data_IF_174293895867
#
_entry.id   IF_174293895867
#
_cell.length_a   1.000
_cell.length_b   1.000
_cell.length_c   1.000
_cell.angle_alpha   90.00
_cell.angle_beta   90.00
_cell.angle_gamma   90.00
#
_symmetry.space_group_name_H-M   'P 1'
#
loop_
_entity.id
_entity.type
_entity.pdbx_description
1 polymer ?
#
# COMPACT_ATOMS: atom_id res chain seq x y z
N UNK A 1 1.07 -32.14 -2.82
CA UNK A 1 -0.02 -31.62 -2.09
C UNK A 1 -0.36 -30.74 -0.63
N UNK A 2 1.29 -30.32 -0.48
CA UNK A 2 1.99 -29.77 1.07
C UNK A 2 1.75 -28.24 0.75
N UNK A 3 2.13 -27.51 -0.56
CA UNK A 3 2.66 -26.54 -0.62
C UNK A 3 1.49 -25.48 -1.33
N UNK A 4 0.22 -25.99 -1.43
CA UNK A 4 -1.30 -25.21 -1.86
C UNK A 4 -1.65 -24.45 -0.45
N UNK A 5 -1.64 -25.80 0.68
CA UNK A 5 -1.83 -25.36 2.27
C UNK A 5 -0.71 -23.85 2.96
N UNK A 6 0.19 -24.44 2.30
CA UNK A 6 1.11 -22.84 2.76
C UNK A 6 1.17 -21.54 2.62
N UNK A 7 0.94 -21.04 1.20
CA UNK A 7 0.36 -20.56 0.52
C UNK A 7 -1.13 -19.91 1.30
N UNK A 8 -2.07 -20.32 1.52
CA UNK A 8 -3.38 -20.10 1.65
C UNK A 8 -3.61 -19.30 3.21
N UNK A 9 -2.34 -20.39 4.18
CA UNK A 9 -2.53 -20.02 5.57
C UNK A 9 -2.05 -18.52 5.89
N UNK A 10 -0.95 -18.01 5.69
CA UNK A 10 -0.48 -16.89 4.90
C UNK A 10 -1.05 -16.21 4.51
N UNK A 11 -1.75 -16.03 3.55
CA UNK A 11 -3.20 -15.32 3.48
C UNK A 11 -4.09 -14.54 4.53
N UNK A 12 -4.24 -15.45 5.16
CA UNK A 12 -5.60 -15.29 6.16
C UNK A 12 -4.92 -14.35 7.70
N UNK A 13 -3.35 -14.84 7.94
CA UNK A 13 -2.89 -14.68 8.97
C UNK A 13 -2.40 -13.14 8.23
N UNK A 14 -2.20 -12.78 7.00
CA UNK A 14 -1.77 -11.46 6.64
C UNK A 14 -2.65 -10.32 6.32
N UNK A 15 -4.08 -10.97 6.08
CA UNK A 15 -5.43 -10.20 6.08
C UNK A 15 -5.84 -9.50 7.66
N UNK A 16 -5.47 -10.69 8.72
CA UNK A 16 -5.89 -10.70 9.92
C UNK A 16 -5.32 -9.41 10.26
N UNK A 17 -3.60 -9.40 9.74
CA UNK A 17 -2.41 -8.30 10.74
C UNK A 17 -2.73 -7.51 9.84
N UNK A 18 -3.07 -7.05 8.83
CA UNK A 18 -3.78 -5.86 7.95
C UNK A 18 -5.03 -5.08 8.79
N UNK A 19 -5.76 -6.20 9.11
CA UNK A 19 -6.74 -5.72 10.04
C UNK A 19 -6.28 -4.94 11.46
N UNK A 20 -5.69 -5.56 12.19
CA UNK A 20 -5.14 -5.18 13.23
C UNK A 20 -4.62 -3.73 13.57
N UNK A 21 -3.50 -3.38 12.17
CA UNK A 21 -2.48 -2.26 11.51
C UNK A 21 -3.74 -1.31 11.38
N UNK A 22 -4.82 -1.26 10.52
CA UNK A 22 -6.17 -0.56 10.47
C UNK A 22 -6.65 -0.28 11.26
N UNK A 23 -7.10 -1.01 12.65
CA UNK A 23 -7.53 -0.68 14.03
C UNK A 23 -7.04 -0.09 14.88
N UNK A 24 -5.11 -0.05 14.64
CA UNK A 24 -4.46 0.21 15.53
C UNK A 24 -4.37 1.81 14.85
N UNK A 25 -4.36 2.24 14.12
CA UNK A 25 -4.21 3.31 13.38
C UNK A 25 -5.89 4.35 13.47
N UNK A 26 -6.90 4.05 13.44
CA UNK A 26 -7.98 4.38 13.65
C UNK A 26 -8.00 5.01 15.26
N UNK A 27 -7.45 4.53 16.35
CA UNK A 27 -7.55 4.64 17.72
C UNK A 27 -5.82 5.45 18.27
N UNK A 28 -4.64 4.83 17.25
CA UNK A 28 -3.39 5.97 17.50
C UNK A 28 -3.48 7.43 17.90
N UNK A 29 -2.73 7.97 18.01
CA UNK A 29 -2.40 9.48 17.81
C UNK A 29 -2.20 9.66 16.25
N UNK A 30 -3.11 11.09 16.03
CA UNK A 30 -3.06 11.23 14.47
C UNK A 30 -1.64 12.05 13.98
N UNK A 31 -0.97 11.61 12.87
CA UNK A 31 0.41 12.21 12.17
C UNK A 31 0.09 13.64 12.52
N UNK A 32 1.36 14.73 12.75
CA UNK A 32 0.93 16.20 13.00
C UNK A 32 0.64 16.56 11.14
N UNK A 33 -0.74 17.40 10.94
CA UNK A 33 -1.35 17.69 10.05
C UNK A 33 -0.40 18.79 8.80
N UNK A 34 0.41 19.60 9.43
CA UNK A 34 1.30 20.46 8.84
C UNK A 34 2.88 19.53 8.55
N UNK A 35 2.70 18.48 9.12
CA UNK A 35 4.11 17.82 8.60
C UNK A 35 4.54 16.87 7.41
N UNK A 36 5.50 16.91 6.24
CA UNK A 36 5.69 16.27 5.49
C UNK A 36 5.41 14.73 5.48
N UNK A 37 5.68 13.99 4.85
CA UNK A 37 5.77 12.49 4.39
C UNK A 37 7.08 11.99 3.32
N UNK A 38 7.83 11.04 3.39
CA UNK A 38 8.21 10.94 2.07
C UNK A 38 8.10 9.42 1.73
N UNK A 39 7.94 8.97 0.94
CA UNK A 39 7.79 7.53 0.14
C UNK A 39 8.67 7.33 -1.11
N UNK A 40 9.80 6.40 -1.27
CA UNK A 40 10.45 5.93 -2.74
C UNK A 40 9.20 5.00 -3.01
N UNK A 41 8.82 4.98 -3.98
CA UNK A 41 7.76 3.88 -4.78
C UNK A 41 8.49 3.24 -6.57
N UNK A 42 8.85 2.37 -6.23
CA UNK A 42 9.74 1.54 -7.36
C UNK A 42 9.38 1.33 -8.91
N UNK A 43 9.42 1.38 -9.55
CA UNK A 43 8.47 1.08 -10.79
C UNK A 43 7.61 1.81 -11.40
N UNK A 44 6.86 3.51 -10.82
CA UNK A 44 5.69 3.91 -10.53
C UNK A 44 6.27 5.00 -11.63
N UNK A 45 7.15 5.29 -12.26
CA UNK A 45 7.44 6.94 -13.27
C UNK A 45 6.12 6.69 -14.09
N UNK A 46 6.07 5.09 -15.15
CA UNK A 46 5.21 5.82 -16.07
C UNK A 46 3.99 6.15 -15.49
N UNK A 47 3.01 5.06 -14.70
CA UNK A 47 2.29 5.24 -14.13
C UNK A 47 1.45 6.46 -13.52
N UNK A 48 2.57 7.44 -12.73
CA UNK A 48 2.25 8.74 -12.48
C UNK A 48 2.42 9.76 -13.73
N UNK A 49 3.13 9.40 -14.51
CA UNK A 49 3.64 10.39 -15.88
C UNK A 49 2.05 10.32 -16.36
N UNK A 50 1.36 9.11 -16.35
CA UNK A 50 0.04 9.27 -17.32
C UNK A 50 -1.42 10.03 -16.41
N UNK A 51 -1.52 10.50 -14.65
CA UNK A 51 -2.03 11.11 -13.93
C UNK A 51 -1.39 12.80 -14.50
N UNK A 52 -2.48 13.23 -14.51
CA UNK A 52 -2.61 15.02 -14.35
C UNK A 52 -2.48 15.39 -13.43
N UNK A 53 -2.14 16.46 -12.96
CA UNK A 53 -1.96 17.53 -11.77
C UNK A 53 -3.62 17.26 -11.37
N UNK A 54 -3.95 17.47 -10.54
CA UNK A 54 -5.10 17.18 -9.94
C UNK A 54 -6.26 16.31 -10.11
N UNK A 55 -5.03 15.26 -10.51
CA UNK A 55 -5.53 14.02 -10.81
C UNK A 55 -5.43 12.85 -9.52
N UNK A 56 -6.34 12.00 -9.32
CA UNK A 56 -6.04 11.02 -8.23
C UNK A 56 -5.52 10.05 -7.86
N UNK A 57 -4.81 9.37 -6.87
CA UNK A 57 -4.05 8.14 -6.76
C UNK A 57 -4.55 7.61 -5.39
N UNK A 58 -4.78 6.41 -5.81
CA UNK A 58 -5.34 5.68 -4.50
C UNK A 58 -3.95 4.89 -3.56
N UNK A 59 -3.99 4.81 -2.52
CA UNK A 59 -3.27 4.08 -1.94
C UNK A 59 -3.79 2.52 -1.32
N UNK A 60 -4.16 1.69 -2.16
CA UNK A 60 -4.55 0.94 -1.95
C UNK A 60 -4.12 -0.32 -0.68
N UNK A 61 -3.25 0.10 -0.47
CA UNK A 61 -2.26 -0.93 0.40
C UNK A 61 -2.32 0.44 1.86
N UNK A 62 -1.47 -0.85 3.16
CA UNK A 62 -1.03 0.00 4.15
C UNK A 62 0.26 0.71 3.38
N UNK A 63 0.35 1.63 3.84
CA UNK A 63 1.68 2.90 3.00
C UNK A 63 2.74 3.16 4.12
N UNK A 64 3.63 2.34 4.22
CA UNK A 64 4.85 2.95 4.77
C UNK A 64 5.48 4.16 3.84
N UNK A 65 5.47 5.24 4.96
CA UNK A 65 6.29 6.06 4.75
C UNK A 65 7.66 6.82 6.00
N UNK A 66 7.86 7.60 5.83
CA UNK A 66 9.05 8.09 7.06
C UNK A 66 8.99 9.86 6.75
N UNK A 67 9.49 10.54 8.15
CA UNK A 67 9.52 11.99 8.02
C UNK A 67 10.61 12.55 7.64
N UNK A 68 11.80 11.28 7.40
CA UNK A 68 13.14 11.45 6.45
C UNK A 68 13.41 11.09 4.90
N UNK A 69 13.71 11.93 4.69
CA UNK A 69 13.99 12.10 2.71
C UNK A 69 14.83 11.10 2.81
N UNK A 70 16.18 10.77 3.38
CA UNK A 70 17.15 10.20 3.18
C UNK A 70 16.46 8.09 3.51
N UNK A 71 15.62 8.32 4.66
CA UNK A 71 15.07 7.07 4.61
C UNK A 71 14.65 6.46 3.58
N UNK A 72 13.63 7.37 3.39
CA UNK A 72 12.93 7.28 1.92
C UNK A 72 13.62 6.66 0.12
N UNK A 73 14.47 7.73 0.29
CA UNK A 73 15.41 7.41 -0.70
C UNK A 73 16.19 6.44 -0.64
N UNK A 74 16.22 5.42 0.02
CA UNK A 74 16.71 4.00 -0.01
C UNK A 74 16.25 3.45 -0.62
N UNK A 75 15.04 3.61 -0.58
CA UNK A 75 13.71 2.63 -1.76
C UNK A 75 13.80 2.61 -3.09
N UNK A 76 14.55 3.91 -3.69
CA UNK A 76 15.00 4.12 -4.63
C UNK A 76 16.16 3.61 -5.56
N UNK A 77 15.78 2.65 -6.48
CA UNK A 77 16.92 2.05 -7.09
C UNK A 77 17.76 2.12 -8.16
N UNK A 78 16.14 2.37 -9.03
CA UNK A 78 16.51 3.09 -10.33
C UNK A 78 15.60 4.33 -10.79
N UNK A 79 16.67 5.97 -11.00
CA UNK A 79 16.00 6.82 -11.01
C UNK A 79 14.89 7.34 -12.24
N UNK A 80 15.19 6.32 -13.03
CA UNK A 80 14.43 6.31 -14.22
C UNK A 80 12.80 5.85 -14.71
N UNK A 81 12.76 5.06 -13.49
CA UNK A 81 11.35 4.01 -13.50
C UNK A 81 10.97 4.43 -11.79
N UNK A 82 11.56 4.93 -11.05
CA UNK A 82 10.82 4.93 -9.84
C UNK A 82 10.99 6.28 -9.22
N UNK A 83 10.35 6.67 -8.03
CA UNK A 83 9.66 8.24 -7.45
C UNK A 83 9.38 8.31 -6.59
N UNK A 84 10.19 9.79 -6.00
CA UNK A 84 9.64 9.64 -4.35
C UNK A 84 8.20 10.75 -4.53
N UNK A 85 7.67 9.99 -3.78
CA UNK A 85 6.34 10.60 -3.03
C UNK A 85 6.39 11.23 -2.07
N UNK A 86 6.11 12.61 -2.21
CA UNK A 86 5.86 13.52 -1.25
C UNK A 86 4.78 14.04 -0.85
N UNK A 87 4.52 13.38 0.32
CA UNK A 87 2.77 13.74 1.14
C UNK A 87 2.75 14.91 1.90
N UNK A 88 2.23 15.87 0.96
CA UNK A 88 2.17 17.66 2.13
C UNK A 88 1.15 17.63 2.80
N UNK A 89 1.12 18.23 3.96
CA UNK A 89 0.19 17.97 5.02
C UNK A 89 0.13 16.78 5.49
N UNK A 90 0.53 16.29 7.03
CA UNK A 90 -0.02 14.98 7.33
C UNK A 90 -1.66 14.65 7.34
N UNK A 91 -1.53 13.37 8.34
CA UNK A 91 -3.20 12.80 8.18
C UNK A 91 -3.98 12.52 9.43
N UNK A 92 -4.91 12.10 9.66
CA UNK A 92 -5.24 11.27 10.61
C UNK A 92 -5.76 10.12 10.26
N UNK A 93 -4.98 9.84 9.27
CA UNK A 93 -5.19 8.48 8.73
C UNK A 93 -3.71 7.66 8.78
N UNK A 94 -2.63 8.18 9.71
CA UNK A 94 -1.89 7.95 9.98
C UNK A 94 -1.26 7.86 11.16
N UNK A 95 -0.25 7.60 11.15
CA UNK A 95 0.25 7.47 12.73
C UNK A 95 1.48 6.96 12.52
N UNK A 96 3.21 7.41 13.67
CA UNK A 96 4.14 7.17 14.23
C UNK A 96 4.05 5.85 14.52
N UNK A 97 4.87 4.57 13.84
CA UNK A 97 5.18 3.39 14.65
C UNK A 97 6.96 3.48 15.35
N UNK A 98 7.47 4.38 15.37
CA UNK A 98 8.49 4.56 15.86
C UNK A 98 8.81 3.83 16.98
N UNK A 99 8.14 3.97 17.97
CA UNK A 99 7.83 3.66 19.37
C UNK A 99 7.69 2.02 19.15
N UNK A 100 6.85 1.12 18.15
CA UNK A 100 7.39 0.14 17.92
C UNK A 100 7.94 -0.59 17.27
N UNK A 101 8.63 -0.29 16.29
CA UNK A 101 9.51 -0.60 15.20
C UNK A 101 10.94 -1.29 15.75
N UNK A 102 11.66 -1.95 15.33
CA UNK A 102 12.78 -1.93 15.49
C UNK A 102 13.82 -1.29 14.82
N UNK A 103 13.54 -0.77 13.73
CA UNK A 103 14.12 0.31 12.49
C UNK A 103 13.85 1.94 13.63
N UNK A 104 14.29 2.21 14.82
CA UNK A 104 13.34 3.64 14.89
C UNK A 104 14.14 5.04 14.43
N UNK A 105 15.11 4.52 13.80
CA UNK A 105 16.19 5.66 13.12
C UNK A 105 14.92 6.09 11.42
N UNK A 106 14.25 5.31 11.19
CA UNK A 106 13.56 5.53 9.96
C UNK A 106 12.58 6.71 10.25
N UNK A 107 12.24 6.78 11.40
CA UNK A 107 10.75 7.65 11.78
C UNK A 107 9.62 7.10 10.66
N UNK A 108 9.20 5.66 11.14
CA UNK A 108 8.29 5.46 10.11
C UNK A 108 6.66 6.30 10.40
N UNK A 109 6.24 6.49 9.54
CA UNK A 109 5.00 6.45 9.51
C UNK A 109 3.73 5.76 9.13
N UNK A 110 2.86 4.91 9.40
CA UNK A 110 2.03 4.21 8.57
C UNK A 110 1.01 4.72 8.33
N UNK A 111 0.24 4.80 7.35
CA UNK A 111 -1.05 5.22 6.83
C UNK A 111 -1.72 4.41 5.82
N UNK A 112 -3.08 4.64 6.99
CA UNK A 112 -4.01 3.68 6.30
C UNK A 112 -4.20 3.28 4.31
N UNK A 113 -4.66 1.96 4.14
CA UNK A 113 -4.67 1.94 2.37
C UNK A 113 -6.10 1.94 2.34
N UNK A 114 -6.89 3.00 2.97
CA UNK A 114 -8.16 3.31 2.61
C UNK A 114 -7.84 4.75 1.69
N UNK A 115 -6.55 5.25 2.04
CA UNK A 115 -6.30 7.01 1.48
C UNK A 115 -6.42 6.57 0.19
N UNK A 116 -6.82 8.14 -0.46
CA UNK A 116 -6.45 8.70 -2.02
C UNK A 116 -5.62 9.42 -1.61
N UNK A 117 -4.81 9.99 -2.77
CA UNK A 117 -4.21 11.30 -2.47
C UNK A 117 -4.41 12.06 -3.96
N UNK A 118 -4.26 13.43 -4.32
CA UNK A 118 -4.64 14.23 -4.87
C UNK A 118 -3.40 14.93 -5.16
N UNK A 119 -2.93 14.96 -6.47
CA UNK A 119 -1.54 14.97 -7.22
C UNK A 119 -1.70 16.48 -7.37
N UNK A 120 -0.60 17.34 -6.63
CA UNK A 120 -0.86 18.43 -6.75
C UNK A 120 0.55 19.04 -7.10
N UNK A 121 1.71 18.40 -7.59
CA UNK A 121 2.72 18.80 -8.25
C UNK A 121 3.70 17.92 -8.78
N UNK A 122 4.26 18.03 -9.93
CA UNK A 122 5.26 16.70 -10.39
C UNK A 122 6.27 17.66 -10.89
N UNK A 123 7.70 17.72 -10.39
CA UNK A 123 8.51 17.78 -11.22
C UNK A 123 9.79 16.77 -10.89
N UNK A 124 11.32 17.02 -11.72
CA UNK A 124 12.16 15.98 -12.12
C UNK A 124 12.71 17.10 -11.07
N UNK A 125 14.18 16.33 -10.21
CA UNK A 125 15.48 16.89 -9.81
C UNK A 125 16.34 17.06 -10.51
N UNK A 126 17.34 17.83 -10.41
CA UNK A 126 18.60 17.88 -10.59
C UNK A 126 19.38 16.41 -11.15
N UNK A 127 18.98 15.57 -10.85
CA UNK A 127 19.44 14.20 -10.99
C UNK A 127 18.36 13.06 -11.59
N UNK A 128 17.37 13.69 -12.14
CA UNK A 128 16.13 13.20 -13.08
C UNK A 128 15.49 12.43 -11.94
N UNK A 129 15.40 12.43 -10.76
CA UNK A 129 14.17 11.88 -10.10
C UNK A 129 12.96 12.38 -10.05
N UNK A 130 11.82 11.70 -10.49
CA UNK A 130 10.31 12.18 -10.26
C UNK A 130 10.15 12.33 -8.98
N UNK A 131 9.43 13.54 -8.56
CA UNK A 131 9.18 13.82 -7.09
C UNK A 131 7.13 14.20 -7.55
N UNK A 132 6.84 13.31 -7.32
CA UNK A 132 4.98 13.27 -7.30
C UNK A 132 4.43 14.28 -5.56
N UNK A 133 4.07 15.66 -5.54
CA UNK A 133 3.90 15.77 -4.65
C UNK A 133 2.36 15.65 -4.56
N UNK A 134 2.05 15.09 -3.21
CA UNK A 134 0.38 15.18 -2.94
C UNK A 134 -0.07 15.38 -1.94
N UNK A 135 -1.69 15.50 -1.97
CA UNK A 135 -2.51 15.40 -0.73
C UNK A 135 -3.20 14.45 -0.17
N UNK A 136 -3.65 14.26 0.90
CA UNK A 136 -4.12 13.30 1.27
C UNK A 136 -5.70 13.97 1.18
N UNK A 137 -6.82 13.20 0.26
CA UNK A 137 -8.10 13.35 -0.05
C UNK A 137 -8.93 13.36 1.10
N UNK A 138 -9.07 13.56 2.57
CA UNK A 138 -9.69 13.01 3.76
C UNK A 138 -11.40 12.70 2.77
N UNK A 139 -12.24 13.66 2.15
CA UNK A 139 -13.13 13.16 1.60
C UNK A 139 -13.93 11.49 0.89
N UNK A 140 -12.55 10.97 0.46
CA UNK A 140 -12.45 10.08 0.08
C UNK A 140 -11.61 8.53 0.53
N UNK A 141 -12.00 8.33 1.88
CA UNK A 141 -11.53 7.70 2.84
C UNK A 141 -12.61 6.60 2.75
N UNK A 142 -12.37 5.22 2.30
CA UNK A 142 -13.46 4.24 1.68
C UNK A 142 -13.79 3.63 3.00
N UNK A 143 -14.41 3.52 4.16
CA UNK A 143 -14.08 2.60 5.51
C UNK A 143 -14.20 1.01 4.57
N UNK A 144 -13.79 0.28 5.27
CA UNK A 144 -13.54 -1.35 4.76
C UNK A 144 -14.35 -2.31 5.89
N UNK A 145 -15.83 -2.19 5.39
CA UNK A 145 -16.99 -2.22 6.12
C UNK A 145 -16.56 -4.07 6.68
N UNK A 146 -16.69 -4.44 7.79
CA UNK A 146 -16.37 -5.74 8.40
C UNK A 146 -16.74 -6.88 7.34
N UNK A 147 -18.33 -6.18 6.90
CA UNK A 147 -18.65 -7.32 5.71
C UNK A 147 -17.73 -7.21 4.56
N UNK A 148 -17.38 -6.34 3.96
CA UNK A 148 -16.15 -6.45 2.81
C UNK A 148 -15.16 -7.10 3.03
N UNK A 149 -14.60 -7.56 4.67
CA UNK A 149 -13.55 -8.43 4.79
C UNK A 149 -14.56 -9.59 5.09
N UNK A 150 -15.43 -9.79 5.88
CA UNK A 150 -16.07 -11.04 5.89
C UNK A 150 -16.36 -11.79 4.38
N UNK A 151 -17.29 -11.07 3.30
CA UNK A 151 -17.48 -11.07 2.17
C UNK A 151 -15.82 -11.70 1.31
N UNK A 152 -14.69 -11.58 1.35
CA UNK A 152 -13.40 -11.60 0.93
C UNK A 152 -13.24 -12.99 1.59
N UNK A 153 -13.33 -13.38 2.93
CA UNK A 153 -13.21 -14.70 3.66
C UNK A 153 -14.64 -15.50 2.85
N UNK A 154 -15.69 -14.98 2.83
CA UNK A 154 -16.21 -16.45 2.42
C UNK A 154 -16.34 -16.34 0.78
N UNK A 155 -15.61 -15.27 -0.14
CA UNK A 155 -15.52 -15.68 -1.20
C UNK A 155 -14.41 -16.92 -1.69
N UNK A 156 -13.57 -17.02 -0.83
CA UNK A 156 -12.61 -17.46 -0.67
C UNK A 156 -12.43 -19.03 -0.13
N UNK A 157 -13.50 -19.56 0.66
CA UNK A 157 -14.39 -20.81 0.71
C UNK A 157 -14.88 -21.12 -0.18
N UNK A 158 -15.90 -20.11 -1.08
CA UNK A 158 -16.69 -20.85 -1.84
C UNK A 158 -16.21 -21.05 -3.55
N UNK A 159 -15.17 -20.34 -3.84
CA UNK A 159 -14.25 -21.27 -4.56
C UNK A 159 -13.95 -22.35 -4.40
N UNK A 160 -13.26 -22.59 -3.30
CA UNK A 160 -13.43 -24.05 -3.07
C UNK A 160 -14.02 -25.17 -3.25
N UNK A 161 -15.19 -24.70 -3.48
CA UNK A 161 -16.49 -25.78 -3.10
C UNK A 161 -16.70 -26.14 -4.90
N UNK A 162 -16.21 -24.73 -6.05
CA UNK A 162 -16.47 -25.20 -7.14
C UNK A 162 -15.32 -25.65 -7.63
N UNK A 163 -14.37 -25.11 -7.33
CA UNK A 163 -13.10 -26.08 -8.08
C UNK A 163 -12.79 -28.02 -7.64
N UNK A 164 -13.63 -28.15 -6.09
CA UNK A 164 -13.06 -29.22 -5.87
C UNK A 164 -14.67 -30.37 -7.02
N UNK A 165 -15.64 -29.47 -7.44
CA UNK A 165 -16.91 -29.77 -8.13
C UNK A 165 -16.48 -30.39 -9.61
N UNK A 166 -15.76 -30.13 -10.06
CA UNK A 166 -15.32 -30.26 -11.71
C UNK A 166 -13.33 -30.95 -11.62
N UNK A 167 -13.08 -32.13 -11.34
CA UNK A 167 -11.58 -32.34 -11.29
C UNK A 167 -11.70 -33.38 -12.70
N UNK A 168 -12.31 -32.50 -14.29
CA UNK A 168 -11.87 -32.95 -15.53
C UNK A 168 -12.11 -31.69 -16.41
N UNK A 169 -10.53 -31.94 -16.74
CA UNK A 169 -9.93 -31.57 -17.94
C UNK A 169 -8.57 -31.58 -17.64
N UNK A 170 -7.54 -31.80 -17.51
CA UNK A 170 -5.63 -31.97 -17.63
C UNK A 170 -5.05 -32.81 -18.58
N UNK A 171 -4.65 -32.26 -19.60
CA UNK A 171 -4.64 -32.75 -21.27
C UNK A 171 -3.65 -34.02 -20.78
N UNK A 172 -3.39 -35.17 -21.44
CA UNK A 172 -2.02 -35.73 -21.34
C UNK A 172 -1.86 -35.51 -23.09
N UNK A 173 -0.85 -34.80 -23.23
CA UNK A 173 -0.07 -34.66 -24.11
C UNK A 173 1.57 -33.77 -24.07
N UNK A 174 2.50 -35.28 -23.89
CA UNK A 174 4.04 -34.69 -23.69
C UNK A 174 4.34 -36.06 -23.65
N UNK A 175 5.42 -37.30 -24.61
CA UNK A 175 5.91 -36.67 -25.63
C UNK A 175 6.17 -37.71 -26.59
N UNK A 176 6.40 -37.09 -28.11
CA UNK A 176 7.25 -38.39 -29.06
C UNK A 176 5.63 -39.57 -29.57
#
# INVERSE_FOLDING_TARGET
MRDAQKGRIKDFDALKAATLIEEYIDVAAYYPLDAKLYRGMRKKREEFNKIKTGGEYPLEALTSTSTKYSSASNFIYNIETDVMLVIEGGTKYGTSIKHLTQLRSENEVLLSGKLTVDIIKKYEDKNGLLHVHVRVNDKKVKPITRNEILKGIIMSKNKNKLDKRHPRYRMTLEEK
#
